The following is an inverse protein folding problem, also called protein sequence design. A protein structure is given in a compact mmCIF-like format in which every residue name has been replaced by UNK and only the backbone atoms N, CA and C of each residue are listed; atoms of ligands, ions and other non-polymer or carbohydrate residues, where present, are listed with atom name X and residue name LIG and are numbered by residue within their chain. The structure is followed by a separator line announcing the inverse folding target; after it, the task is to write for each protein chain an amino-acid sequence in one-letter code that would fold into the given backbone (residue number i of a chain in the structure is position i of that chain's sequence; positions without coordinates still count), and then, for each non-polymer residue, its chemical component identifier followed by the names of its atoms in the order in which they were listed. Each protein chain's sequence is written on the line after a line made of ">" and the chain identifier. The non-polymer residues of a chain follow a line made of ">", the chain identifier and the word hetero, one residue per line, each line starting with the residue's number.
data_IF_686469609715
#
_entry.id   IF_686469609715
#
_cell.length_a   1.000
_cell.length_b   1.000
_cell.length_c   1.000
_cell.angle_alpha   90.00
_cell.angle_beta   90.00
_cell.angle_gamma   90.00
#
_symmetry.space_group_name_H-M   'P 1'
#
loop_
_entity.id
_entity.type
_entity.pdbx_description
1 polymer ?
#
# COMPACT_ATOMS: atom_id res chain seq x y z
N UNK A 1 11.91 17.13 -2.28
CA UNK A 1 12.03 16.52 -3.78
C UNK A 1 11.17 15.57 -4.51
N UNK A 2 10.11 15.12 -4.71
CA UNK A 2 9.24 13.92 -5.09
C UNK A 2 9.67 12.92 -5.95
N UNK A 3 11.22 12.12 -5.72
CA UNK A 3 11.30 11.06 -6.61
C UNK A 3 9.89 10.27 -7.11
N UNK A 4 9.67 10.22 -8.13
CA UNK A 4 8.48 9.50 -8.90
C UNK A 4 9.06 8.17 -8.84
N UNK A 5 9.17 7.45 -8.03
CA UNK A 5 9.25 6.27 -8.45
C UNK A 5 8.46 5.26 -9.06
N UNK A 6 9.20 5.12 -10.46
CA UNK A 6 8.80 4.56 -11.43
C UNK A 6 8.42 3.07 -11.68
N UNK A 7 8.37 2.62 -12.52
CA UNK A 7 7.41 1.15 -12.48
C UNK A 7 9.20 0.26 -12.41
N UNK A 8 9.92 0.56 -12.05
CA UNK A 8 11.42 0.50 -11.85
C UNK A 8 11.74 -0.10 -10.82
N UNK A 9 11.23 -0.33 -9.78
CA UNK A 9 11.46 -0.52 -8.44
C UNK A 9 12.34 -1.33 -7.90
N UNK A 10 12.64 -2.45 -9.14
CA UNK A 10 13.92 -3.60 -8.88
C UNK A 10 15.38 -2.73 -9.16
N UNK A 11 15.05 -1.57 -9.88
CA UNK A 11 16.35 -0.71 -9.87
C UNK A 11 17.00 0.09 -8.72
N UNK A 12 15.83 0.05 -8.10
CA UNK A 12 16.43 1.24 -6.61
C UNK A 12 16.61 0.35 -5.52
N UNK A 13 17.72 0.44 -4.93
CA UNK A 13 18.35 -0.48 -4.05
C UNK A 13 17.21 0.05 -2.97
N UNK A 14 16.94 0.96 -2.66
CA UNK A 14 16.03 0.87 -1.18
C UNK A 14 14.70 0.65 -1.31
N UNK A 15 14.50 -0.36 -2.42
CA UNK A 15 13.67 -1.29 -2.38
C UNK A 15 13.67 -2.70 -2.41
N UNK A 16 15.32 -3.04 -2.56
CA UNK A 16 15.69 -4.40 -2.81
C UNK A 16 15.14 -5.21 -1.24
N UNK A 17 14.94 -4.71 -0.32
CA UNK A 17 14.60 -5.42 0.65
C UNK A 17 12.76 -6.55 0.35
N UNK A 18 12.01 -6.11 -0.39
CA UNK A 18 11.05 -6.52 -1.19
C UNK A 18 11.52 -7.20 -1.78
N UNK A 19 12.57 -8.27 -2.47
CA UNK A 19 12.65 -8.98 -3.23
C UNK A 19 12.69 -10.31 -2.70
N UNK A 20 12.67 -10.45 -1.49
CA UNK A 20 12.25 -11.60 -0.37
C UNK A 20 11.09 -12.05 -0.58
N UNK A 21 9.98 -10.90 -0.72
CA UNK A 21 8.12 -10.83 -0.50
C UNK A 21 7.65 -10.61 -2.07
N UNK A 22 7.57 -11.93 -2.54
CA UNK A 22 7.12 -11.79 -3.52
C UNK A 22 5.15 -11.02 -3.66
N UNK A 23 4.36 -10.82 -2.49
CA UNK A 23 3.20 -10.42 -1.89
C UNK A 23 3.53 -8.70 -2.48
N UNK A 24 4.91 -8.00 -2.30
CA UNK A 24 5.45 -6.66 -2.22
C UNK A 24 6.20 -6.66 -3.47
N UNK A 25 5.66 -7.24 -4.60
CA UNK A 25 6.30 -7.02 -6.14
C UNK A 25 5.41 -6.02 -6.68
N UNK A 26 4.07 -5.83 -6.43
CA UNK A 26 3.05 -5.52 -7.11
C UNK A 26 2.96 -4.25 -6.47
N UNK A 27 2.47 -3.19 -8.08
CA UNK A 27 2.59 -1.63 -8.00
C UNK A 27 4.00 -0.77 -7.82
N UNK A 28 4.10 0.64 -7.43
CA UNK A 28 5.20 1.14 -7.75
C UNK A 28 6.46 0.66 -6.62
N UNK A 29 7.45 1.93 -6.24
CA UNK A 29 7.93 1.76 -5.51
C UNK A 29 7.50 2.86 -4.55
N UNK A 30 7.91 2.50 -3.03
CA UNK A 30 7.55 3.20 -2.05
C UNK A 30 8.31 3.33 -0.87
N UNK A 31 8.34 4.54 -0.41
CA UNK A 31 9.20 4.31 0.82
C UNK A 31 8.25 3.95 2.21
N UNK A 32 8.76 2.87 2.68
CA UNK A 32 8.36 2.09 3.51
C UNK A 32 8.28 2.70 5.18
N UNK A 33 9.29 4.38 4.93
CA UNK A 33 9.26 5.16 6.25
C UNK A 33 8.22 6.11 5.79
N UNK A 34 7.07 6.73 5.09
CA UNK A 34 6.29 7.26 4.77
C UNK A 34 4.97 6.28 4.78
N UNK A 35 4.23 6.61 5.93
CA UNK A 35 2.79 6.24 5.69
C UNK A 35 2.09 6.69 5.11
N UNK A 36 1.89 7.79 3.91
CA UNK A 36 0.99 8.02 3.08
C UNK A 36 1.41 7.22 1.63
N UNK A 37 2.65 6.87 1.58
CA UNK A 37 3.35 6.12 0.31
C UNK A 37 2.60 4.47 0.30
N UNK A 38 3.05 4.29 1.89
CA UNK A 38 2.65 3.13 2.18
C UNK A 38 0.99 2.52 1.81
N UNK A 39 0.28 3.58 2.30
CA UNK A 39 -1.13 3.63 2.31
C UNK A 39 -1.91 3.52 0.59
N UNK A 40 -0.69 4.51 0.03
CA UNK A 40 -1.11 4.70 -1.51
C UNK A 40 -0.84 3.20 -1.80
N UNK A 41 0.42 2.64 -2.09
CA UNK A 41 0.66 1.39 -2.18
C UNK A 41 -0.03 0.34 -2.09
N UNK A 42 -0.36 0.41 -0.87
CA UNK A 42 -1.76 -0.71 0.14
C UNK A 42 -2.72 -1.08 -1.14
N UNK A 43 -3.38 0.46 -1.19
CA UNK A 43 -5.47 0.58 -1.62
C UNK A 43 -4.78 0.46 -3.09
N UNK A 44 -3.82 0.81 -3.90
CA UNK A 44 -3.48 0.64 -5.20
C UNK A 44 -3.20 -1.28 -6.06
N UNK A 45 -2.62 -1.87 -4.59
CA UNK A 45 -2.54 -3.31 -4.42
C UNK A 45 -3.98 -3.88 -4.62
N UNK A 46 -5.09 -3.42 -4.27
CA UNK A 46 -6.45 -4.25 -4.23
C UNK A 46 -6.78 -4.16 -6.05
N UNK A 47 -7.31 -5.20 -6.09
CA UNK A 47 -7.53 -5.31 -7.76
C UNK A 47 -9.05 -5.36 -7.79
N UNK A 48 -9.27 -4.97 -9.39
CA UNK A 48 -10.72 -4.65 -9.59
C UNK A 48 -11.57 -3.74 -8.97
N UNK A 49 -12.69 -4.43 -8.89
CA UNK A 49 -14.22 -4.09 -8.20
C UNK A 49 -13.82 -3.58 -6.76
N UNK A 50 -13.12 -4.74 -5.90
CA UNK A 50 -12.52 -4.42 -4.91
C UNK A 50 -11.90 -3.12 -4.47
N UNK A 51 -11.24 -2.73 -5.48
CA UNK A 51 -10.22 -1.19 -5.10
C UNK A 51 -11.38 0.20 -5.26
N UNK A 52 -12.20 0.01 -6.08
CA UNK A 52 -13.09 0.61 -6.67
C UNK A 52 -14.17 0.47 -5.31
N UNK A 53 -14.77 -0.17 -4.75
CA UNK A 53 -16.32 -0.39 -3.82
C UNK A 53 -14.98 0.41 -2.39
N UNK A 54 -13.80 0.08 -2.23
CA UNK A 54 -13.12 0.90 -1.14
C UNK A 54 -13.14 2.23 -1.38
N UNK A 55 -12.69 2.48 -2.54
CA UNK A 55 -12.36 3.92 -2.73
C UNK A 55 -13.64 4.90 -2.61
N UNK A 56 -14.70 4.23 -3.40
CA UNK A 56 -16.06 4.91 -3.02
C UNK A 56 -16.89 5.05 -1.45
N UNK A 57 -16.79 3.63 -0.86
CA UNK A 57 -16.70 3.85 0.63
C UNK A 57 -15.83 4.71 1.42
N UNK A 58 -14.56 4.75 1.17
CA UNK A 58 -13.71 5.38 2.09
C UNK A 58 -13.24 6.98 1.83
N UNK A 59 -13.55 7.29 0.55
CA UNK A 59 -12.96 8.39 -0.21
C UNK A 59 -14.41 9.44 -0.57
N UNK A 60 -15.19 8.95 -1.02
CA UNK A 60 -16.49 9.40 -1.16
C UNK A 60 -17.69 9.30 -0.22
N UNK A 61 -17.03 8.36 0.88
CA UNK A 61 -18.50 8.26 1.73
C UNK A 61 -20.11 7.87 1.53
N UNK A 62 -19.77 7.32 0.43
CA UNK A 62 -21.07 6.40 -0.32
C UNK A 62 -21.19 5.57 0.46
N UNK A 63 -22.87 5.42 1.05
CA UNK A 63 -23.21 4.04 1.16
C UNK A 63 -23.13 2.87 0.19
N UNK A 64 -23.64 1.78 0.98
CA UNK A 64 -22.76 0.45 -0.06
C UNK A 64 -24.32 0.33 -0.62
N UNK A 65 -25.64 1.24 -0.85
CA UNK A 65 -27.06 0.73 -1.50
C UNK A 65 -26.17 1.65 -3.05
N UNK A 66 -25.77 2.98 -2.73
CA UNK A 66 -25.12 3.49 -3.40
C UNK A 66 -24.14 2.99 -4.89
N UNK A 67 -23.19 2.93 -3.52
CA UNK A 67 -22.01 2.27 -4.67
C UNK A 67 -22.41 0.87 -5.59
N UNK A 68 -23.18 0.22 -4.69
CA UNK A 68 -24.00 -0.97 -5.57
C UNK A 68 -24.61 -0.42 -6.96
N UNK A 69 -25.65 0.48 -6.66
CA UNK A 69 -26.17 0.94 -7.83
C UNK A 69 -25.12 1.29 -8.91
N UNK A 70 -24.14 2.36 -8.31
CA UNK A 70 -23.30 2.98 -9.25
C UNK A 70 -21.86 1.46 -9.90
N UNK A 71 -22.04 0.75 -9.34
CA UNK A 71 -21.32 -0.29 -10.18
C UNK A 71 -22.43 -1.68 -10.80
N UNK A 72 -23.48 -1.37 -10.63
CA UNK A 72 -24.32 -2.69 -11.00
C UNK A 72 -24.04 -3.71 -10.07
N UNK A 73 -23.79 -3.62 -8.44
CA UNK A 73 -23.40 -4.74 -8.10
C UNK A 73 -24.39 -4.69 -6.89
N UNK A 74 -24.98 -6.17 -6.39
CA UNK A 74 -25.82 -6.30 -4.67
C UNK A 74 -25.63 -6.04 -3.92
N UNK A 75 -26.18 -5.33 -2.62
CA UNK A 75 -25.31 -5.01 -1.69
C UNK A 75 -24.65 -5.99 -0.90
N UNK A 76 -24.97 -7.36 -1.08
CA UNK A 76 -23.97 -8.26 0.06
C UNK A 76 -22.24 -8.55 -0.74
N UNK A 77 -22.90 -8.27 -2.63
CA UNK A 77 -21.59 -8.14 -2.78
C UNK A 77 -20.35 -7.11 -2.88
N UNK A 78 -21.05 -5.79 -2.40
CA UNK A 78 -20.20 -4.94 -2.31
C UNK A 78 -19.54 -4.95 -0.61
N UNK A 79 -20.37 -5.39 0.39
CA UNK A 79 -20.18 -5.79 1.74
C UNK A 79 -18.97 -6.83 1.77
N UNK A 80 -19.18 -7.99 0.67
CA UNK A 80 -18.13 -9.18 0.74
C UNK A 80 -16.71 -8.32 -0.39
N UNK A 81 -16.88 -7.60 -1.02
CA UNK A 81 -15.74 -6.66 -1.46
C UNK A 81 -15.06 -5.70 -0.26
N UNK A 82 -15.99 -5.06 0.31
CA UNK A 82 -15.40 -4.35 1.32
C UNK A 82 -14.42 -4.65 2.08
N UNK A 83 -15.38 -6.51 2.93
CA UNK A 83 -14.70 -7.09 3.54
C UNK A 83 -13.41 -7.80 3.27
N UNK A 84 -13.09 -8.09 1.72
CA UNK A 84 -12.06 -8.60 1.09
C UNK A 84 -11.20 -7.52 1.44
N UNK A 85 -11.31 -5.91 0.74
CA UNK A 85 -10.65 -5.33 1.07
C UNK A 85 -9.94 -4.90 2.05
N UNK A 86 -10.43 -4.57 3.05
CA UNK A 86 -10.20 -4.72 4.55
C UNK A 86 -9.05 -5.95 4.94
N UNK A 87 -9.35 -6.84 4.68
CA UNK A 87 -8.50 -8.09 4.78
C UNK A 87 -7.44 -7.83 3.71
N UNK A 88 -7.26 -7.63 2.77
CA UNK A 88 -5.66 -7.41 1.73
C UNK A 88 -5.22 -6.22 2.36
N UNK A 89 -5.67 -5.20 2.67
CA UNK A 89 -4.81 -4.20 3.28
C UNK A 89 -4.12 -4.47 4.28
N UNK A 90 -5.06 -4.92 5.72
CA UNK A 90 -4.78 -4.69 6.69
C UNK A 90 -3.81 -5.92 6.57
N UNK A 91 -3.31 -7.56 5.86
CA UNK A 91 -2.45 -8.17 5.42
C UNK A 91 -1.38 -7.58 4.73
N UNK A 92 -1.43 -7.09 4.07
CA UNK A 92 -0.54 -5.81 3.12
C UNK A 92 0.48 -4.66 4.19
N UNK A 93 -0.20 -4.41 5.13
CA UNK A 93 0.29 -3.61 6.08
C UNK A 93 1.07 -3.61 6.71
N UNK A 94 0.41 -5.03 7.60
CA UNK A 94 1.31 -5.90 8.70
C UNK A 94 2.71 -6.61 7.88
N UNK A 95 2.33 -7.21 6.65
CA UNK A 95 3.63 -7.40 5.99
C UNK A 95 4.81 -6.41 5.84
N UNK A 96 4.24 -4.98 5.65
CA UNK A 96 5.03 -4.08 5.39
C UNK A 96 5.84 -3.99 6.68
N UNK A 97 4.66 -3.71 7.51
CA UNK A 97 5.52 -3.54 9.37
C UNK A 97 6.91 -4.15 9.48
N UNK A 98 6.41 -5.15 9.09
CA UNK A 98 6.61 -6.48 9.80
C UNK A 98 8.61 -6.42 9.08
N UNK A 99 8.07 -6.82 7.60
CA UNK A 99 9.42 -6.80 6.74
C UNK A 99 10.26 -5.14 6.78
N UNK A 100 9.70 -3.94 6.98
CA UNK A 100 10.59 -2.44 6.90
C UNK A 100 11.74 -2.54 6.87
N UNK A 101 12.51 -2.09 6.57
CA UNK A 101 13.90 -1.97 7.18
C UNK A 101 14.17 -0.92 7.93
N UNK A 102 15.07 -1.80 8.65
CA UNK A 102 15.31 -0.47 9.93
C UNK A 102 15.83 1.17 9.24
N UNK A 103 16.06 2.02 9.86
CA UNK A 103 16.49 3.28 9.47
C UNK A 103 18.01 3.09 9.59
N UNK A 104 19.18 2.82 8.81
CA UNK A 104 20.26 3.08 9.48
C UNK A 104 20.60 4.09 9.86
N UNK A 105 20.81 4.19 11.31
CA UNK A 105 20.97 5.78 12.03
C UNK A 105 22.32 6.07 11.07
N UNK A 106 22.02 7.48 10.99
CA UNK A 106 23.74 8.38 10.30
C UNK A 106 24.49 7.63 11.20
N UNK A 107 25.46 7.20 11.27
CA UNK A 107 26.31 7.21 12.39
C UNK A 107 27.17 8.65 12.20
N UNK A 108 27.03 9.29 13.27
CA UNK A 108 27.08 10.51 13.15
C UNK A 108 28.86 10.68 12.99
N UNK A 109 29.32 11.48 12.29
CA UNK A 109 30.97 11.20 12.13
C UNK A 109 31.70 11.93 12.73
N UNK A 110 31.22 12.07 14.55
CA UNK A 110 31.68 12.84 15.99
C UNK A 110 32.88 12.23 16.27
N UNK A 111 32.67 10.51 15.99
CA UNK A 111 33.86 9.60 16.53
C UNK A 111 35.16 9.33 16.16
N UNK A 112 35.96 10.19 15.11
CA UNK A 112 36.80 10.17 14.88
C UNK A 112 38.06 11.59 14.86
N UNK A 113 37.84 12.14 15.96
CA UNK A 113 38.72 13.05 16.61
C UNK A 113 39.10 12.71 18.33
N UNK A 114 39.88 11.38 17.98
CA UNK A 114 41.00 11.13 19.38
C UNK A 114 42.26 12.01 18.86
#
# INVERSE_FOLDING_TARGET
>A
MMRRHGKLWLLDPTQWWRCRHRRLWRGSGFDPHNSQQVTSYAVMNLRGDTRDVFLLCCVQALDYGLIGRQLGLPVQAVEAHMATALCQLTSTLDLIERVRPRRIAESSPEARHV
#
